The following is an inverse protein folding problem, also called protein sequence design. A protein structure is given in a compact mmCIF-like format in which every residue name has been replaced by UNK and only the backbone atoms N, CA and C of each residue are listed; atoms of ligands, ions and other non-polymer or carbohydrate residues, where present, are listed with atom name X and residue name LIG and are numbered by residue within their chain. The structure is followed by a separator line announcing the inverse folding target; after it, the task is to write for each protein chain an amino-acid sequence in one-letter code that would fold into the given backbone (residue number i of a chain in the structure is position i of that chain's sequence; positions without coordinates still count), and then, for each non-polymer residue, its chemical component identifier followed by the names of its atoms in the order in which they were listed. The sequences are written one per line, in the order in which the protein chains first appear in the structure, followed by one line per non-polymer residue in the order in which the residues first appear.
data_IF_678561873754
#
_entry.id   IF_678561873754
#
_cell.length_a   1.000
_cell.length_b   1.000
_cell.length_c   1.000
_cell.angle_alpha   90.00
_cell.angle_beta   90.00
_cell.angle_gamma   90.00
#
_symmetry.space_group_name_H-M   'P 1'
#
loop_
_entity.id
_entity.type
_entity.pdbx_description
1 polymer ?
#
# COMPACT_ATOMS: atom_id res chain seq x y z
N UNK A 1 -11.66 -22.83 4.11
CA UNK A 1 -11.68 -23.75 2.93
C UNK A 1 -13.17 -24.10 2.27
N UNK A 2 -12.89 -23.92 0.80
CA UNK A 2 -13.79 -23.97 0.11
C UNK A 2 -13.94 -25.79 0.50
N UNK A 3 -14.94 -26.62 0.03
CA UNK A 3 -14.78 -28.05 0.14
C UNK A 3 -14.94 -28.48 -1.09
N UNK A 4 -13.77 -29.12 -1.86
CA UNK A 4 -12.90 -29.52 -2.56
C UNK A 4 -14.53 -30.64 -3.17
N UNK A 5 -14.51 -30.09 -4.60
CA UNK A 5 -15.31 -30.17 -5.41
C UNK A 5 -15.42 -32.37 -4.75
N UNK A 6 -16.49 -33.04 -4.83
CA UNK A 6 -16.10 -34.89 -4.40
C UNK A 6 -15.64 -35.16 -5.68
N UNK A 7 -14.41 -35.39 -5.83
CA UNK A 7 -13.04 -36.15 -6.59
C UNK A 7 -13.53 -37.82 -6.42
N UNK A 8 -14.40 -38.35 -7.26
CA UNK A 8 -14.30 -39.65 -7.19
C UNK A 8 -13.16 -40.50 -8.09
N UNK A 9 -12.73 -41.12 -6.92
CA UNK A 9 -11.32 -41.73 -7.22
C UNK A 9 -11.34 -43.39 -8.19
N UNK A 10 -10.93 -43.46 -9.18
CA UNK A 10 -10.98 -44.76 -9.78
C UNK A 10 -10.21 -45.67 -10.04
N UNK A 11 -9.91 -47.17 -9.53
CA UNK A 11 -8.59 -47.96 -9.73
C UNK A 11 -8.77 -48.34 -11.22
N UNK A 12 -7.22 -48.26 -11.69
CA UNK A 12 -7.16 -48.54 -12.88
C UNK A 12 -7.14 -49.90 -13.35
N UNK A 13 -8.47 -49.93 -14.29
CA UNK A 13 -8.46 -50.73 -14.75
C UNK A 13 -10.09 -51.35 -14.03
N UNK A 14 -10.56 -50.75 -13.86
CA UNK A 14 -12.32 -50.65 -13.40
C UNK A 14 -13.43 -50.14 -14.18
N UNK A 15 -13.81 -51.35 -14.59
CA UNK A 15 -15.27 -50.65 -15.95
C UNK A 15 -15.94 -50.50 -14.84
N UNK A 16 -16.71 -49.27 -14.57
CA UNK A 16 -17.90 -48.55 -14.14
C UNK A 16 -19.34 -49.36 -15.18
N UNK A 17 -20.09 -49.89 -15.17
CA UNK A 17 -21.32 -49.54 -16.54
C UNK A 17 -22.20 -48.51 -16.27
N UNK A 18 -22.29 -47.88 -17.66
CA UNK A 18 -22.92 -46.73 -17.29
C UNK A 18 -24.10 -46.51 -17.48
N UNK A 19 -24.61 -46.32 -15.95
CA UNK A 19 -26.01 -45.91 -15.74
C UNK A 19 -25.27 -44.85 -14.25
N UNK A 20 -25.36 -43.52 -15.10
CA UNK A 20 -26.03 -42.35 -14.29
C UNK A 20 -26.37 -41.48 -15.66
N UNK A 21 -27.53 -41.08 -15.43
CA UNK A 21 -28.48 -40.32 -16.32
C UNK A 21 -27.55 -38.92 -16.27
N UNK A 22 -26.97 -38.04 -17.69
CA UNK A 22 -26.73 -37.19 -17.67
C UNK A 22 -27.25 -35.75 -16.97
N UNK A 23 -27.42 -35.50 -15.92
CA UNK A 23 -27.37 -34.51 -15.08
C UNK A 23 -26.73 -33.13 -16.27
N UNK A 24 -27.68 -32.54 -17.34
CA UNK A 24 -27.09 -31.48 -17.79
C UNK A 24 -27.77 -30.40 -16.77
N UNK A 25 -26.29 -29.83 -16.28
CA UNK A 25 -26.29 -28.25 -15.95
C UNK A 25 -26.45 -27.42 -16.97
N UNK A 26 -27.76 -26.59 -16.83
CA UNK A 26 -28.24 -26.03 -17.97
C UNK A 26 -27.45 -24.88 -17.84
N UNK A 27 -26.26 -23.84 -17.07
CA UNK A 27 -25.71 -23.10 -17.08
C UNK A 27 -24.70 -23.47 -17.83
N UNK A 28 -23.92 -24.26 -18.78
CA UNK A 28 -22.96 -24.69 -19.43
C UNK A 28 -22.45 -24.06 -21.05
N UNK A 29 -22.02 -23.65 -20.94
CA UNK A 29 -21.52 -22.41 -22.13
C UNK A 29 -21.35 -23.28 -23.27
N UNK A 30 -21.39 -23.94 -24.05
CA UNK A 30 -21.05 -24.39 -25.69
C UNK A 30 -19.83 -25.19 -25.34
N UNK A 31 -19.35 -25.68 -24.71
CA UNK A 31 -18.12 -26.32 -24.76
C UNK A 31 -18.00 -27.85 -23.47
N UNK A 32 -18.44 -28.70 -24.33
CA UNK A 32 -19.04 -30.12 -23.60
C UNK A 32 -17.56 -30.62 -22.66
N UNK A 33 -17.80 -30.16 -21.19
CA UNK A 33 -16.50 -30.72 -20.32
C UNK A 33 -16.54 -32.21 -20.39
N UNK A 34 -15.46 -32.40 -21.12
CA UNK A 34 -15.23 -34.13 -20.65
C UNK A 34 -14.99 -34.68 -19.21
N UNK A 35 -15.91 -35.03 -18.47
CA UNK A 35 -15.74 -35.33 -17.13
C UNK A 35 -14.61 -36.17 -16.94
N UNK A 36 -13.19 -35.12 -16.33
CA UNK A 36 -12.61 -35.94 -16.40
C UNK A 36 -12.18 -37.37 -15.39
N UNK A 37 -11.86 -38.99 -15.51
CA UNK A 37 -12.10 -39.59 -14.38
C UNK A 37 -10.12 -39.87 -13.44
N UNK A 38 -10.01 -39.30 -12.49
CA UNK A 38 -8.90 -39.37 -12.48
C UNK A 38 -8.65 -40.93 -11.53
N UNK A 39 -7.39 -41.46 -11.29
CA UNK A 39 -7.03 -42.35 -10.79
C UNK A 39 -5.62 -42.61 -9.90
N UNK A 40 -5.89 -43.75 -9.36
CA UNK A 40 -4.47 -43.55 -8.19
C UNK A 40 -3.24 -43.95 -8.71
N UNK A 41 -2.32 -43.29 -9.10
CA UNK A 41 -1.23 -43.22 -10.27
C UNK A 41 -0.08 -43.89 -8.88
N UNK A 42 -0.11 -45.35 -9.66
CA UNK A 42 1.30 -46.09 -8.52
C UNK A 42 2.59 -45.57 -8.96
N UNK A 43 3.06 -45.01 -9.68
CA UNK A 43 4.39 -44.60 -9.99
C UNK A 43 4.98 -43.91 -8.94
N UNK A 44 6.19 -43.48 -8.61
CA UNK A 44 6.96 -42.80 -8.14
C UNK A 44 6.71 -41.25 -7.34
N UNK A 45 5.95 -40.56 -8.27
CA UNK A 45 5.72 -39.41 -7.79
C UNK A 45 4.17 -39.11 -7.77
N UNK A 46 3.59 -39.87 -7.94
CA UNK A 46 2.19 -40.23 -7.10
C UNK A 46 2.53 -40.93 -5.86
N UNK A 47 3.37 -41.18 -5.36
CA UNK A 47 4.11 -41.83 -4.11
C UNK A 47 4.11 -40.44 -3.60
N UNK A 48 5.51 -39.82 -4.00
CA UNK A 48 5.76 -38.89 -3.31
C UNK A 48 5.02 -37.51 -2.96
N UNK A 49 4.25 -37.35 -4.05
CA UNK A 49 3.02 -36.29 -3.66
C UNK A 49 1.96 -36.63 -2.72
N UNK A 50 1.90 -37.66 -2.30
CA UNK A 50 0.54 -38.35 -1.20
C UNK A 50 1.69 -38.56 0.10
N UNK A 51 3.08 -38.38 0.14
CA UNK A 51 3.71 -38.64 1.24
C UNK A 51 3.94 -37.31 1.79
N UNK A 52 3.65 -36.15 0.72
CA UNK A 52 3.74 -34.09 1.36
C UNK A 52 2.59 -34.22 2.16
N UNK A 53 2.52 -34.49 3.57
CA UNK A 53 1.53 -33.88 4.32
C UNK A 53 1.61 -32.21 4.39
N UNK A 54 1.18 -31.85 3.39
CA UNK A 54 0.62 -29.97 3.69
C UNK A 54 0.41 -29.97 4.80
N UNK A 55 -0.48 -30.58 5.74
CA UNK A 55 -1.15 -29.71 6.75
C UNK A 55 -0.10 -29.46 8.02
N UNK A 56 1.02 -30.68 7.73
CA UNK A 56 1.98 -30.95 8.84
C UNK A 56 3.14 -29.70 8.45
N UNK A 57 3.55 -29.36 7.03
CA UNK A 57 4.35 -28.27 6.52
C UNK A 57 3.57 -27.31 6.80
N UNK A 58 2.35 -26.95 6.56
CA UNK A 58 1.64 -25.37 6.91
C UNK A 58 2.13 -25.37 8.57
N UNK A 59 1.35 -26.57 9.67
CA UNK A 59 1.64 -26.02 11.23
C UNK A 59 3.04 -25.98 11.56
N UNK A 60 4.18 -26.48 11.18
CA UNK A 60 5.47 -26.78 11.99
C UNK A 60 6.25 -25.97 10.71
N UNK A 61 6.03 -25.73 9.89
CA UNK A 61 7.08 -24.68 8.72
C UNK A 61 6.42 -23.43 8.81
N UNK A 62 5.52 -23.41 8.56
CA UNK A 62 4.94 -21.74 7.93
C UNK A 62 4.62 -21.30 9.33
N UNK A 63 3.38 -21.86 10.09
CA UNK A 63 3.03 -21.04 11.15
C UNK A 63 3.70 -20.97 12.35
N UNK A 64 5.53 -20.69 12.36
CA UNK A 64 6.13 -20.91 13.50
C UNK A 64 5.69 -19.39 13.94
N UNK A 65 5.29 -19.69 15.49
CA UNK A 65 4.72 -18.65 16.26
C UNK A 65 6.32 -17.76 16.14
N UNK A 66 6.69 -16.69 15.38
CA UNK A 66 7.46 -15.50 15.82
C UNK A 66 7.29 -15.21 17.12
N UNK A 67 8.14 -15.31 17.75
CA UNK A 67 8.28 -15.10 19.56
C UNK A 67 8.07 -13.66 19.15
N UNK A 68 6.89 -12.64 18.94
CA UNK A 68 6.75 -11.13 19.28
C UNK A 68 7.31 -10.76 20.19
N UNK A 69 7.86 -11.05 21.68
CA UNK A 69 8.33 -10.95 22.32
C UNK A 69 9.56 -9.74 22.10
N UNK A 70 8.88 -7.93 22.47
CA UNK A 70 10.36 -7.33 21.81
C UNK A 70 8.89 -5.88 21.75
N UNK A 71 9.81 -4.33 21.17
CA UNK A 71 9.28 -3.73 21.53
C UNK A 71 8.61 -3.31 19.62
N UNK A 72 7.41 -3.05 19.22
CA UNK A 72 7.03 -2.99 17.71
C UNK A 72 7.90 -2.51 17.12
N UNK A 73 7.36 -3.24 15.62
CA UNK A 73 8.22 -2.48 14.73
C UNK A 73 8.53 -0.85 14.98
N UNK A 74 7.01 -0.79 14.98
CA UNK A 74 6.80 1.00 14.40
C UNK A 74 7.43 1.62 16.13
N UNK A 75 7.91 1.12 17.26
CA UNK A 75 8.22 1.96 18.07
C UNK A 75 10.08 1.54 17.86
N UNK A 76 10.30 0.85 17.69
CA UNK A 76 11.95 0.52 17.02
C UNK A 76 11.99 1.33 15.70
N UNK A 77 11.30 1.79 14.62
CA UNK A 77 11.23 2.59 13.78
C UNK A 77 11.21 4.19 14.31
N UNK A 78 10.33 4.68 15.22
CA UNK A 78 10.09 6.24 15.44
C UNK A 78 11.10 6.26 16.20
N UNK A 79 12.04 5.26 17.19
CA UNK A 79 12.57 5.74 17.57
C UNK A 79 14.01 5.64 17.01
N UNK A 80 14.52 4.95 16.12
CA UNK A 80 15.76 4.94 14.80
C UNK A 80 15.45 6.62 14.19
N UNK A 81 14.53 6.75 13.78
CA UNK A 81 13.76 7.88 12.87
C UNK A 81 14.47 9.44 13.67
N UNK A 82 14.01 9.49 14.97
CA UNK A 82 13.98 10.02 15.97
C UNK A 82 15.62 10.53 16.05
N UNK A 83 16.55 9.52 16.78
CA UNK A 83 17.44 9.27 16.35
C UNK A 83 18.36 9.44 15.23
N UNK A 84 18.31 9.55 14.14
CA UNK A 84 18.73 9.94 13.00
C UNK A 84 18.48 11.44 12.91
N UNK A 85 17.25 11.98 12.89
CA UNK A 85 16.23 13.50 12.77
C UNK A 85 17.88 14.31 14.12
N UNK A 86 17.80 14.34 14.87
CA UNK A 86 18.89 14.50 16.39
C UNK A 86 20.10 14.44 15.61
N UNK A 87 20.78 13.58 14.95
CA UNK A 87 21.56 13.40 14.43
C UNK A 87 22.35 14.49 13.28
N UNK A 88 21.03 14.82 12.77
CA UNK A 88 21.00 15.53 11.45
C UNK A 88 21.54 17.10 12.22
N UNK A 89 20.88 17.18 13.43
CA UNK A 89 20.53 18.54 13.63
C UNK A 89 19.31 19.32 13.64
N UNK A 90 18.30 18.36 13.34
CA UNK A 90 16.70 18.58 13.29
C UNK A 90 15.93 18.80 14.75
N UNK A 91 15.71 20.53 15.29
CA UNK A 91 14.56 20.05 16.61
C UNK A 91 13.84 19.69 16.16
N UNK A 92 13.02 18.56 16.72
CA UNK A 92 11.53 18.02 16.42
C UNK A 92 10.89 18.99 16.88
N UNK A 93 10.33 19.68 16.71
CA UNK A 93 8.72 20.38 16.62
C UNK A 93 7.45 20.42 16.36
N UNK A 94 7.43 18.83 17.25
CA UNK A 94 6.11 18.56 16.75
C UNK A 94 4.67 18.81 17.28
N UNK A 95 4.77 19.94 18.35
CA UNK A 95 3.29 20.60 18.28
C UNK A 95 2.84 21.83 17.63
N UNK A 96 3.83 22.21 17.11
CA UNK A 96 3.79 23.10 15.78
C UNK A 96 2.86 22.50 14.77
N UNK A 97 3.06 20.91 14.45
CA UNK A 97 2.91 20.20 13.21
C UNK A 97 1.52 19.23 13.13
N UNK A 98 0.83 19.33 14.88
CA UNK A 98 0.25 17.75 15.39
C UNK A 98 -0.82 18.11 14.66
N UNK A 99 -1.32 19.48 14.59
CA UNK A 99 -2.97 19.59 13.82
C UNK A 99 -2.93 19.31 12.41
N UNK A 100 -2.04 19.99 12.12
CA UNK A 100 -1.82 19.59 10.13
C UNK A 100 -1.81 18.29 10.01
N UNK A 101 -0.86 17.37 10.97
CA UNK A 101 -0.74 15.73 10.92
C UNK A 101 -2.31 15.72 10.94
N UNK A 102 -2.96 15.99 11.93
CA UNK A 102 -3.93 15.17 12.13
C UNK A 102 -5.16 15.60 11.31
N UNK A 103 -5.13 16.67 10.51
CA UNK A 103 -5.97 17.05 9.11
C UNK A 103 -6.09 16.04 8.13
N UNK A 104 -4.45 16.02 8.04
CA UNK A 104 -3.84 15.05 6.94
C UNK A 104 -4.23 13.40 6.86
N UNK A 105 -4.61 13.27 8.12
CA UNK A 105 -4.67 12.01 8.82
C UNK A 105 -6.45 11.67 8.27
N UNK A 106 -7.36 13.08 8.97
CA UNK A 106 -8.32 12.46 8.49
C UNK A 106 -8.77 12.50 7.41
N UNK A 107 -8.31 13.49 5.87
CA UNK A 107 -8.37 13.58 4.73
C UNK A 107 -8.12 12.01 3.99
N UNK A 108 -7.14 11.57 4.67
CA UNK A 108 -6.40 10.32 4.21
C UNK A 108 -7.46 9.55 4.61
N UNK A 109 -7.87 9.00 5.37
CA UNK A 109 -8.84 7.87 6.39
C UNK A 109 -10.38 8.33 5.38
N UNK A 110 -11.19 9.34 5.55
CA UNK A 110 -12.29 9.75 4.08
C UNK A 110 -11.71 8.97 3.08
N UNK A 111 -11.20 9.70 2.56
CA UNK A 111 -10.35 9.53 0.81
C UNK A 111 -10.46 7.71 0.89
N UNK A 112 -9.43 6.23 1.59
CA UNK A 112 -10.02 5.41 1.87
C UNK A 112 -10.94 4.51 1.99
N UNK A 113 -11.92 5.53 3.18
CA UNK A 113 -13.00 5.33 3.18
C UNK A 113 -14.17 5.12 2.02
N UNK A 114 -14.06 6.42 1.56
CA UNK A 114 -15.05 6.26 -0.10
C UNK A 114 -14.73 5.28 -1.01
N UNK A 115 -13.33 5.21 -1.07
CA UNK A 115 -12.84 3.94 -1.94
C UNK A 115 -13.33 2.42 -1.80
N UNK A 116 -13.12 2.43 -0.46
CA UNK A 116 -14.12 0.76 0.33
C UNK A 116 -15.42 0.89 -0.19
N UNK A 117 -16.45 1.83 0.18
CA UNK A 117 -17.15 1.76 -0.33
C UNK A 117 -17.66 1.77 -2.04
N UNK A 118 -16.76 2.57 -3.03
CA UNK A 118 -17.17 2.37 -4.24
C UNK A 118 -16.70 1.69 -4.93
N UNK A 119 -15.60 1.12 -4.56
CA UNK A 119 -15.21 -0.63 -4.81
C UNK A 119 -15.74 -1.97 -4.59
N UNK A 120 -16.85 -1.38 -3.53
CA UNK A 120 -17.15 -2.66 -3.13
C UNK A 120 -17.91 -3.34 -4.06
N UNK A 121 -18.27 -5.14 -4.01
CA UNK A 121 -19.10 -5.72 -4.73
C UNK A 121 -20.63 -6.01 -3.91
N UNK A 122 -20.47 -5.73 -2.52
CA UNK A 122 -21.73 -5.65 -1.69
C UNK A 122 -22.15 -4.41 -1.39
N UNK A 123 -22.99 -3.98 -1.33
CA UNK A 123 -23.78 -2.85 -0.82
C UNK A 123 -24.17 -3.12 0.79
N UNK A 124 -23.62 -4.04 1.64
CA UNK A 124 -24.00 -4.33 3.00
C UNK A 124 -22.43 -4.28 3.79
N UNK A 125 -20.95 -4.30 2.66
CA UNK A 125 -20.09 -4.33 3.19
C UNK A 125 -18.77 -3.86 2.59
N UNK A 126 -17.90 -2.90 2.98
CA UNK A 126 -17.19 -2.31 2.67
C UNK A 126 -15.79 -3.13 2.37
N UNK A 127 -14.71 -3.08 1.49
CA UNK A 127 -13.48 -3.26 1.22
C UNK A 127 -12.99 -3.05 2.26
N UNK A 128 -12.09 -4.38 2.34
CA UNK A 128 -11.26 -4.40 3.97
C UNK A 128 -9.77 -3.30 3.65
N UNK A 129 -9.32 -1.86 4.19
CA UNK A 129 -8.14 -1.41 4.37
C UNK A 129 -6.98 -1.99 3.65
N UNK A 130 -7.02 -3.39 3.54
CA UNK A 130 -5.60 -3.72 3.05
C UNK A 130 -6.10 -3.97 1.52
N UNK A 131 -6.85 -4.56 0.77
CA UNK A 131 -7.87 -4.33 -0.27
C UNK A 131 -7.99 -3.49 -0.86
N UNK A 132 -8.07 -2.17 -0.72
CA UNK A 132 -7.68 -0.95 -1.19
C UNK A 132 -6.74 -0.37 -0.88
N UNK A 133 -5.99 -0.24 0.14
CA UNK A 133 -4.86 0.48 0.19
C UNK A 133 -3.46 -0.81 -0.77
N UNK A 134 -3.73 -2.18 -0.90
CA UNK A 134 -2.88 -2.48 -1.78
C UNK A 134 -3.45 -2.49 -3.20
N UNK A 135 -5.15 -1.83 -3.85
CA UNK A 135 -5.54 -1.95 -5.25
C UNK A 135 -5.54 -3.39 -5.29
N UNK A 136 -6.13 -4.62 -4.55
CA UNK A 136 -6.06 -6.01 -4.36
C UNK A 136 -7.41 -6.36 -4.39
N UNK A 137 -8.55 -6.57 -4.69
CA UNK A 137 -9.52 -7.48 -4.30
C UNK A 137 -9.62 -8.74 -3.66
N UNK A 138 -9.30 -9.43 -2.17
CA UNK A 138 -8.77 -10.64 -2.14
C UNK A 138 -10.33 -11.36 -2.16
N UNK A 139 -10.40 -11.99 -3.19
CA UNK A 139 -11.24 -13.39 -2.81
C UNK A 139 -10.78 -14.12 -1.68
N UNK A 140 -11.77 -14.72 -0.82
CA UNK A 140 -12.09 -15.52 0.22
C UNK A 140 -12.08 -17.48 -0.51
N UNK A 141 -12.46 -17.27 -1.86
CA UNK A 141 -12.42 -18.78 -2.73
C UNK A 141 -12.71 -18.28 -3.82
N UNK A 142 -11.62 -18.92 -4.68
CA UNK A 142 -11.60 -19.47 -6.28
C UNK A 142 -10.25 -18.01 -7.26
N UNK A 143 -10.22 -18.72 -8.58
CA UNK A 143 -9.61 -17.59 -9.51
C UNK A 143 -10.42 -16.21 -9.42
N UNK A 144 -10.31 -14.94 -10.07
CA UNK A 144 -10.49 -13.71 -9.54
C UNK A 144 -11.76 -13.63 -11.52
N UNK A 145 -12.99 -13.22 -11.35
CA UNK A 145 -13.80 -13.26 -12.51
C UNK A 145 -12.92 -11.82 -13.28
N UNK A 146 -12.96 -12.20 -14.62
CA UNK A 146 -12.55 -10.77 -15.79
C UNK A 146 -13.19 -8.98 -15.06
N UNK A 147 -14.31 -9.08 -14.43
CA UNK A 147 -14.92 -8.31 -14.11
C UNK A 147 -14.30 -7.52 -12.44
N UNK A 148 -13.84 -8.23 -11.83
CA UNK A 148 -13.15 -8.31 -10.55
C UNK A 148 -12.02 -7.88 -10.96
N UNK A 149 -11.11 -8.41 -12.10
CA UNK A 149 -9.81 -8.09 -12.46
C UNK A 149 -9.92 -6.66 -13.01
N UNK A 150 -10.80 -6.33 -13.99
CA UNK A 150 -11.28 -4.75 -14.47
C UNK A 150 -11.52 -3.65 -13.01
N UNK A 151 -12.64 -4.23 -12.00
CA UNK A 151 -12.58 -2.99 -10.64
C UNK A 151 -11.00 -3.23 -10.27
N UNK A 152 -10.45 -4.37 -9.89
CA UNK A 152 -9.10 -4.24 -9.29
C UNK A 152 -7.90 -3.72 -9.56
N UNK A 153 -8.20 -3.24 -10.69
CA UNK A 153 -7.20 -2.57 -11.43
C UNK A 153 -7.79 -0.91 -11.53
N UNK A 154 -9.11 -0.31 -11.55
CA UNK A 154 -9.84 0.72 -11.07
C UNK A 154 -9.34 1.17 -9.73
N UNK A 155 -9.31 0.45 -8.46
CA UNK A 155 -9.39 0.63 -7.56
C UNK A 155 -7.95 0.82 -7.03
N UNK A 156 -6.66 -0.12 -7.64
CA UNK A 156 -5.27 0.19 -7.67
C UNK A 156 -4.72 1.66 -8.45
N UNK A 157 -5.67 2.10 -9.24
CA UNK A 157 -5.38 3.10 -9.88
C UNK A 157 -5.42 4.43 -9.09
N UNK A 158 -6.39 4.17 -8.00
CA UNK A 158 -7.35 5.27 -7.35
C UNK A 158 -6.44 5.46 -5.99
N UNK A 159 -5.91 4.07 -5.53
CA UNK A 159 -5.23 3.91 -4.42
C UNK A 159 -3.76 4.62 -4.53
N UNK A 160 -3.11 4.34 -5.66
CA UNK A 160 -2.00 5.00 -5.88
C UNK A 160 -1.95 6.63 -6.06
N UNK A 161 -3.31 6.57 -6.47
CA UNK A 161 -3.82 8.46 -6.70
C UNK A 161 -3.72 8.92 -5.40
N UNK A 162 -4.81 8.26 -4.23
CA UNK A 162 -4.93 8.79 -2.73
C UNK A 162 -3.68 8.82 -2.43
N UNK A 163 -2.47 8.18 -2.50
CA UNK A 163 -1.49 7.66 -1.80
C UNK A 163 -0.41 8.93 -2.62
N UNK A 164 -0.43 8.89 -3.92
CA UNK A 164 0.54 10.18 -4.39
C UNK A 164 -0.47 11.47 -3.92
N UNK A 165 -1.11 11.68 -4.27
CA UNK A 165 -2.23 13.35 -3.38
C UNK A 165 -1.77 13.85 -1.92
N UNK A 166 -1.60 12.17 -1.29
CA UNK A 166 -1.23 12.48 0.43
C UNK A 166 0.39 12.94 0.20
N UNK A 167 1.23 12.02 0.04
CA UNK A 167 2.40 12.32 -0.49
C UNK A 167 3.19 13.71 -0.75
N UNK A 168 1.69 14.60 -1.93
CA UNK A 168 2.41 15.69 -2.21
C UNK A 168 1.85 16.48 -0.74
N UNK A 169 0.84 16.45 -0.45
CA UNK A 169 0.52 17.44 0.83
C UNK A 169 1.29 17.05 1.73
N UNK A 170 1.89 15.63 2.44
CA UNK A 170 3.17 15.92 3.28
C UNK A 170 4.07 16.58 2.74
N UNK A 171 4.26 16.61 1.58
CA UNK A 171 5.71 17.09 0.80
C UNK A 171 5.80 19.21 0.91
N UNK A 172 3.95 19.30 1.08
CA UNK A 172 3.64 20.98 1.09
C UNK A 172 4.13 20.94 -0.39
N UNK A 173 3.24 20.54 -1.81
CA UNK A 173 3.48 21.15 -3.03
C UNK A 173 2.01 21.83 -3.49
N UNK A 174 1.40 22.33 -2.14
CA UNK A 174 -0.33 22.66 -2.16
C UNK A 174 -1.00 22.94 -1.37
N UNK A 175 -0.72 23.99 -1.11
CA UNK A 175 -1.32 25.38 0.52
C UNK A 175 -1.57 24.85 1.33
N UNK A 176 -0.69 26.20 1.99
CA UNK A 176 -0.94 27.24 3.45
C UNK A 176 -2.55 27.61 2.29
N UNK A 177 -3.77 26.92 3.04
CA UNK A 177 -5.14 27.39 2.78
C UNK A 177 -4.77 28.78 3.94
N UNK A 178 -4.63 29.93 4.11
CA UNK A 178 -5.15 31.18 4.67
C UNK A 178 -5.41 31.89 3.71
N UNK A 179 -7.22 32.02 3.84
CA UNK A 179 -7.54 33.39 2.82
C UNK A 179 -7.08 34.32 3.27
N UNK A 180 -6.52 35.38 2.26
CA UNK A 180 -6.04 36.94 2.51
C UNK A 180 -4.70 37.11 2.83
N UNK A 181 -3.64 36.86 2.46
CA UNK A 181 -2.64 38.02 2.14
C UNK A 181 -2.22 37.68 0.69
N UNK A 182 -2.08 38.88 0.26
CA UNK A 182 -1.52 38.92 -1.24
C UNK A 182 -0.20 39.32 -1.57
N UNK A 183 0.71 38.20 -0.86
CA UNK A 183 1.89 38.14 -1.50
C UNK A 183 2.21 37.33 -2.31
N UNK A 184 2.47 38.40 -3.63
CA UNK A 184 3.24 36.76 -4.86
C UNK A 184 4.04 36.16 -4.47
N UNK A 185 4.03 35.10 -4.48
CA UNK A 185 4.59 34.22 -4.16
C UNK A 185 5.57 33.83 -5.38
N UNK A 186 6.83 34.06 -5.51
CA UNK A 186 8.02 33.49 -6.03
C UNK A 186 8.12 32.61 -6.17
N UNK A 187 8.56 31.77 -7.55
CA UNK A 187 8.80 30.39 -7.52
C UNK A 187 9.84 29.45 -6.59
N UNK A 188 10.45 30.69 -5.92
CA UNK A 188 12.02 29.85 -5.00
C UNK A 188 11.22 30.14 -3.36
N UNK A 189 10.39 30.40 -2.90
CA UNK A 189 10.29 29.61 -1.61
C UNK A 189 10.56 28.45 -0.91
N UNK A 190 11.91 28.28 -0.72
CA UNK A 190 12.50 27.18 -0.11
C UNK A 190 11.80 27.38 1.31
N UNK A 191 10.83 26.59 1.45
CA UNK A 191 10.31 26.45 2.56
C UNK A 191 11.18 25.41 3.39
N UNK A 192 11.55 25.76 4.35
CA UNK A 192 13.02 24.71 4.96
C UNK A 192 12.66 23.36 5.09
N UNK A 193 13.58 22.52 4.37
CA UNK A 193 13.31 21.15 4.54
C UNK A 193 13.17 20.25 5.67
N UNK A 194 13.49 21.16 6.58
CA UNK A 194 13.11 20.77 7.87
C UNK A 194 11.57 20.93 8.25
N UNK A 195 10.85 21.53 8.00
CA UNK A 195 9.99 21.89 7.95
C UNK A 195 9.16 20.74 7.57
N UNK A 196 9.46 20.25 6.52
CA UNK A 196 8.94 19.11 5.50
C UNK A 196 9.08 17.58 6.31
N UNK A 197 10.15 17.66 6.82
CA UNK A 197 10.51 16.67 7.58
C UNK A 197 10.15 16.24 9.04
N UNK A 198 9.64 17.86 9.93
CA UNK A 198 8.73 17.87 10.65
C UNK A 198 7.53 17.35 10.96
N UNK A 199 6.44 18.09 9.61
CA UNK A 199 5.31 17.67 9.19
C UNK A 199 5.48 16.29 8.91
N UNK A 200 6.18 15.31 8.04
CA UNK A 200 6.51 14.00 7.75
C UNK A 200 6.74 13.23 9.39
N UNK A 201 7.26 13.87 10.26
CA UNK A 201 7.20 12.81 11.30
C UNK A 201 6.36 13.09 12.13
N UNK A 202 5.58 14.22 12.07
CA UNK A 202 4.37 14.66 12.74
C UNK A 202 3.21 13.74 12.22
N UNK A 203 3.23 13.61 11.08
CA UNK A 203 2.23 12.35 10.42
C UNK A 203 2.15 10.91 10.93
N UNK A 204 3.90 10.75 11.08
CA UNK A 204 4.07 8.98 11.64
C UNK A 204 3.47 9.50 12.92
N UNK A 205 3.83 10.05 13.89
CA UNK A 205 3.69 10.07 15.28
C UNK A 205 2.13 9.93 14.98
N UNK A 206 1.41 10.72 14.93
CA UNK A 206 -0.38 10.86 14.78
C UNK A 206 -0.80 9.52 13.88
N UNK A 207 -0.26 8.57 13.27
CA UNK A 207 -0.44 7.85 12.53
C UNK A 207 -0.29 6.54 13.40
N UNK A 208 0.97 6.63 14.19
CA UNK A 208 1.49 5.83 14.98
C UNK A 208 0.47 5.69 16.55
N UNK A 209 0.09 6.81 16.88
CA UNK A 209 -1.42 7.16 17.82
C UNK A 209 -2.08 5.79 18.04
N UNK A 210 -2.55 4.82 18.83
CA UNK A 210 -3.69 4.32 19.35
C UNK A 210 -4.93 4.69 19.82
N UNK A 211 -5.93 5.17 19.13
CA UNK A 211 -7.01 5.73 19.37
C UNK A 211 -7.36 5.29 20.27
N UNK A 212 -7.64 6.04 22.08
CA UNK A 212 -7.71 6.16 23.15
C UNK A 212 -9.42 5.12 23.56
N UNK A 213 -10.36 5.36 22.45
CA UNK A 213 -11.40 4.61 21.99
C UNK A 213 -11.57 3.60 21.17
N UNK A 214 -10.80 2.55 21.62
CA UNK A 214 -11.16 1.31 20.43
C UNK A 214 -12.69 0.39 21.30
N UNK A 215 -13.50 1.53 21.71
CA UNK A 215 -14.66 1.17 22.37
C UNK A 215 -15.61 1.75 21.36
N UNK A 216 -16.35 0.38 20.78
CA UNK A 216 -17.99 0.03 20.33
C UNK A 216 -18.15 1.04 18.86
N UNK A 217 -18.06 1.99 18.02
CA UNK A 217 -18.38 2.16 16.90
C UNK A 217 -17.20 2.02 15.83
N UNK A 218 -17.42 1.09 14.77
CA UNK A 218 -16.93 0.83 13.40
C UNK A 218 -15.93 0.94 12.63
N UNK A 219 -15.14 2.38 13.16
CA UNK A 219 -14.68 2.91 12.61
C UNK A 219 -12.91 3.15 13.09
N UNK A 220 -12.43 1.89 12.98
CA UNK A 220 -10.89 1.94 13.54
C UNK A 220 -10.04 2.48 12.51
N UNK A 221 -9.19 3.34 13.47
CA UNK A 221 -8.35 4.11 12.96
C UNK A 221 -7.22 3.22 11.51
N UNK A 222 -7.27 4.35 10.34
CA UNK A 222 -6.58 3.41 9.32
C UNK A 222 -5.29 3.03 9.53
N UNK A 223 -4.68 1.82 9.57
CA UNK A 223 -3.12 1.75 9.60
C UNK A 223 -2.59 1.87 8.64
N UNK A 224 -2.50 2.14 7.56
CA UNK A 224 -1.95 2.50 6.10
C UNK A 224 -1.61 3.87 5.92
N UNK A 225 -2.24 4.64 7.03
CA UNK A 225 -1.60 6.19 6.97
C UNK A 225 -0.53 6.16 7.72
N UNK A 226 0.08 5.76 8.42
CA UNK A 226 1.81 5.70 9.53
C UNK A 226 2.22 5.10 7.81
N UNK A 227 2.20 3.87 7.34
CA UNK A 227 2.90 3.63 6.49
C UNK A 227 3.15 4.52 5.23
N UNK A 228 2.34 5.36 4.72
CA UNK A 228 2.69 6.57 3.86
C UNK A 228 3.62 7.32 4.37
N UNK A 229 2.84 7.70 5.74
CA UNK A 229 3.67 8.75 6.43
C UNK A 229 5.40 8.37 6.46
N UNK A 230 5.70 6.83 6.88
CA UNK A 230 6.68 6.68 7.57
C UNK A 230 7.44 7.01 5.72
N UNK A 231 7.19 6.14 4.13
CA UNK A 231 7.60 6.27 3.43
C UNK A 231 7.91 7.38 3.09
N UNK A 232 7.16 8.47 3.39
CA UNK A 232 7.28 10.12 3.12
C UNK A 232 8.42 10.72 4.16
N UNK A 233 8.82 10.12 5.21
CA UNK A 233 9.59 10.23 6.34
C UNK A 233 11.15 10.02 5.51
N UNK A 234 11.49 8.54 5.25
CA UNK A 234 12.18 7.91 5.29
C UNK A 234 12.64 8.49 3.49
N UNK A 235 12.03 9.09 2.66
CA UNK A 235 12.12 9.86 1.28
C UNK A 235 13.24 11.26 1.49
N UNK A 236 12.52 11.83 2.68
CA UNK A 236 13.32 12.99 3.01
C UNK A 236 14.15 12.84 3.82
N UNK A 237 14.52 12.40 4.59
CA UNK A 237 15.83 12.12 5.59
C UNK A 237 16.86 11.74 4.39
N UNK A 238 16.34 10.36 3.52
CA UNK A 238 17.15 10.03 2.86
C UNK A 238 18.00 11.23 1.69
N UNK A 239 17.00 12.22 1.21
CA UNK A 239 17.13 13.52 0.28
C UNK A 239 18.17 14.49 0.82
N UNK A 240 17.93 14.54 2.30
CA UNK A 240 18.50 15.17 3.08
C UNK A 240 20.02 15.00 3.06
N UNK A 241 20.08 13.37 3.68
CA UNK A 241 21.54 13.17 3.68
C UNK A 241 21.93 13.29 2.68
N UNK A 242 22.05 12.92 1.37
CA UNK A 242 22.21 12.93 -0.15
C UNK A 242 22.59 14.51 -0.22
N UNK A 243 21.52 15.33 0.17
CA UNK A 243 22.36 16.96 0.32
C UNK A 243 23.47 17.45 1.40
N UNK A 244 23.50 16.90 2.62
CA UNK A 244 24.84 16.97 3.08
C UNK A 244 25.67 16.36 2.20
N UNK A 245 25.20 15.17 2.04
CA UNK A 245 27.29 14.31 1.12
C UNK A 245 27.24 15.39 0.44
N UNK A 246 26.35 15.36 -0.63
CA UNK A 246 26.65 16.33 -2.07
C UNK A 246 27.17 17.95 -2.15
N UNK A 247 27.05 18.65 -0.65
CA UNK A 247 27.74 20.01 -0.97
C UNK A 247 28.97 20.35 -1.43
N UNK A 248 29.30 20.11 -2.28
CA UNK A 248 29.76 20.60 -3.80
C UNK A 248 29.94 20.85 -4.69
N UNK A 249 29.31 22.31 -4.33
CA UNK A 249 28.82 23.20 -5.69
C UNK A 249 29.98 23.72 -6.74
N UNK A 250 30.83 23.54 -7.50
CA UNK A 250 31.71 24.12 -7.93
C UNK A 250 31.14 25.09 -8.95
N UNK A 251 31.43 26.47 -8.30
CA UNK A 251 31.06 27.61 -8.98
C UNK A 251 31.67 27.77 -10.36
N UNK A 252 30.96 27.73 -11.31
CA UNK A 252 31.28 28.03 -12.55
C UNK A 252 30.83 30.15 -12.96
N UNK A 253 32.23 30.68 -12.38
CA UNK A 253 32.22 31.57 -12.93
C UNK A 253 33.14 31.56 -14.23
N UNK A 254 32.60 32.20 -15.49
CA UNK A 254 33.01 32.25 -16.55
C UNK A 254 32.27 32.72 -17.64
N UNK A 255 31.40 33.65 -18.16
CA UNK A 255 31.21 34.21 -19.12
C UNK A 255 30.11 35.79 -19.29
N UNK A 256 31.12 36.20 -19.18
CA UNK A 256 30.38 37.90 -19.07
C UNK A 256 31.41 38.31 -20.63
N UNK A 257 30.76 38.29 -22.10
CA UNK A 257 30.95 37.97 -22.96
C UNK A 257 30.78 39.63 -23.42
N UNK A 258 31.22 40.43 -23.59
CA UNK A 258 31.49 41.78 -24.52
C UNK A 258 30.01 41.41 -25.36
N UNK A 259 29.46 42.34 -25.89
CA UNK A 259 28.44 42.61 -26.89
C UNK A 259 28.90 44.48 -26.67
N UNK A 260 30.01 44.76 -27.09
CA UNK A 260 29.95 46.20 -27.88
C UNK A 260 30.08 45.61 -29.53
N UNK A 261 29.14 46.61 -29.81
CA UNK A 261 28.79 46.86 -31.50
C UNK A 261 27.32 47.17 -31.71
N UNK A 262 26.67 47.98 -32.32
CA UNK A 262 27.47 49.36 -32.53
C UNK A 262 25.90 50.20 -32.71
N UNK A 263 25.94 51.19 -32.40
CA UNK A 263 24.57 52.43 -32.54
C UNK A 263 25.72 53.28 -33.46
N UNK A 264 24.57 53.15 -35.24
CA UNK A 264 24.82 54.23 -36.02
C UNK A 264 23.83 53.84 -37.07
N UNK A 265 22.72 54.74 -37.12
CA UNK A 265 22.09 55.10 -38.66
C UNK A 265 20.41 56.09 -37.98
N UNK A 266 20.52 57.49 -38.20
CA UNK A 266 20.16 58.63 -37.56
C UNK A 266 20.47 59.52 -37.36
#
# INVERSE_FOLDING_TARGET
MAPAPPVKLYDLGQIDYLDEPERADEDDDGMGSARHRYHRSAKILGRLYRGVDEKKIWDRDIHRAVNTDGPSVWDQFTGRMQAELEGLGIALDYARHADDARKLRHLYEEAMSGSMWHFSTNPRESLTEVEVFCGSLLNKRGAQTRQQRDNSTRLKDEADRIQSWMVNLMRRRGGRVEPDSGAESGPDADEPRDDVVQLCWACLVVGCLKDADDGADGGSARRSFRVCAAACLLKEVDALRGAVAGGGFVGVAAGLARRLDGLALG
#
